data_IF_789676187305
#
_entry.id   IF_789676187305
#
_cell.length_a   1.000
_cell.length_b   1.000
_cell.length_c   1.000
_cell.angle_alpha   90.00
_cell.angle_beta   90.00
_cell.angle_gamma   90.00
#
_symmetry.space_group_name_H-M   'P 1'
#
loop_
_entity.id
_entity.type
_entity.pdbx_description
1 polymer ?
#
# COMPACT_ATOMS: atom_id res chain seq x y z
N UNK A 1 34.23 -11.23 12.77
CA UNK A 1 33.31 -11.12 14.03
C UNK A 1 32.13 -10.45 14.20
N UNK A 2 30.93 -10.36 13.64
CA UNK A 2 29.94 -9.24 13.41
C UNK A 2 28.86 -9.60 14.70
N UNK A 3 29.24 -8.68 15.53
CA UNK A 3 28.84 -8.32 16.49
C UNK A 3 26.92 -8.07 16.93
N UNK A 4 26.46 -9.32 17.48
CA UNK A 4 25.38 -9.57 17.23
C UNK A 4 24.92 -7.96 18.41
N UNK A 5 24.71 -6.54 17.74
CA UNK A 5 24.25 -5.66 18.70
C UNK A 5 23.11 -5.52 19.31
N UNK A 6 23.06 -6.37 20.39
CA UNK A 6 21.92 -6.62 20.81
C UNK A 6 21.05 -5.42 20.95
N UNK A 7 19.97 -5.67 20.44
CA UNK A 7 18.70 -4.49 20.14
C UNK A 7 18.26 -3.66 21.69
N UNK A 8 19.28 -2.39 22.01
CA UNK A 8 18.20 -2.01 22.99
C UNK A 8 17.10 -1.58 22.96
N UNK A 9 16.24 -1.67 23.77
CA UNK A 9 14.49 -1.27 24.11
C UNK A 9 14.43 -0.19 22.87
N UNK A 10 15.33 0.89 22.63
CA UNK A 10 14.93 1.99 21.95
C UNK A 10 15.20 1.81 20.18
N UNK A 11 15.85 0.75 20.01
CA UNK A 11 16.01 0.52 18.66
C UNK A 11 15.28 -0.69 18.17
N UNK A 12 14.36 -1.06 19.10
CA UNK A 12 12.73 -1.63 18.66
C UNK A 12 11.73 -1.06 18.73
N UNK A 13 12.07 0.02 19.60
CA UNK A 13 11.13 1.12 19.37
C UNK A 13 11.30 2.09 18.05
N UNK A 14 12.35 2.24 17.77
CA UNK A 14 12.16 2.68 16.62
C UNK A 14 12.30 1.93 15.61
N UNK A 15 12.02 0.68 15.58
CA UNK A 15 11.61 -0.21 14.37
C UNK A 15 10.24 -0.67 13.82
N UNK A 16 9.05 -0.29 15.27
CA UNK A 16 7.98 -0.58 15.13
C UNK A 16 7.40 0.40 15.05
N UNK A 17 8.02 1.83 15.32
CA UNK A 17 7.38 3.20 14.44
C UNK A 17 7.78 3.21 12.76
N UNK A 18 8.50 2.77 12.70
CA UNK A 18 8.94 2.51 10.94
C UNK A 18 8.07 1.91 10.20
N UNK A 19 7.69 0.27 10.84
CA UNK A 19 6.67 -0.55 10.44
C UNK A 19 5.36 0.17 10.36
N UNK A 20 5.26 0.58 11.62
CA UNK A 20 3.64 0.82 11.64
C UNK A 20 3.53 2.73 10.59
N UNK A 21 4.12 3.38 10.97
CA UNK A 21 4.41 4.40 9.57
C UNK A 21 4.21 3.79 7.99
N UNK A 22 4.94 2.52 7.58
CA UNK A 22 4.31 1.36 6.63
C UNK A 22 3.45 1.39 6.12
N UNK A 23 3.00 0.70 7.44
CA UNK A 23 1.50 0.22 7.37
C UNK A 23 0.88 1.09 7.24
N UNK A 24 0.75 2.35 7.31
CA UNK A 24 -0.49 3.24 7.42
C UNK A 24 -0.20 3.51 5.82
N UNK A 25 1.25 4.06 5.48
CA UNK A 25 1.43 4.24 3.99
C UNK A 25 0.49 3.30 3.06
N UNK A 26 0.29 2.37 3.36
CA UNK A 26 -0.04 1.11 2.42
C UNK A 26 -1.75 1.08 2.62
N UNK A 27 -1.86 1.56 4.19
CA UNK A 27 -3.33 2.02 4.12
C UNK A 27 -4.29 2.78 3.34
N UNK A 28 -3.43 4.25 3.54
CA UNK A 28 -3.61 5.10 2.19
C UNK A 28 -3.62 4.70 0.64
N UNK A 29 -2.79 3.98 0.46
CA UNK A 29 -2.94 3.25 -0.76
C UNK A 29 -4.34 2.36 -1.05
N UNK A 30 -4.74 1.57 0.26
CA UNK A 30 -5.58 0.46 -0.17
C UNK A 30 -6.94 1.03 0.05
N UNK A 31 -7.25 2.52 0.60
CA UNK A 31 -8.07 3.39 1.08
C UNK A 31 -8.88 3.27 -0.17
N UNK A 32 -7.54 4.44 -1.19
CA UNK A 32 -7.47 5.30 -2.42
C UNK A 32 -7.84 4.13 -3.49
N UNK A 33 -7.23 2.85 -3.57
CA UNK A 33 -8.22 2.14 -4.23
C UNK A 33 -9.56 1.03 -4.44
N UNK A 34 -10.10 1.04 -3.06
CA UNK A 34 -11.57 0.91 -2.44
C UNK A 34 -12.39 2.06 -3.69
N UNK A 35 -12.06 3.54 -3.35
CA UNK A 35 -12.84 4.69 -3.31
C UNK A 35 -12.85 4.76 -4.94
N UNK A 36 -11.41 4.57 -5.65
CA UNK A 36 -11.70 4.52 -6.95
C UNK A 36 -12.33 3.53 -7.72
N UNK A 37 -11.98 2.23 -7.33
CA UNK A 37 -12.86 0.99 -7.26
C UNK A 37 -14.09 0.95 -7.40
N UNK A 38 -14.95 1.31 -6.62
CA UNK A 38 -16.29 1.92 -6.01
C UNK A 38 -16.67 2.27 -6.82
N UNK A 39 -15.72 3.53 -7.12
CA UNK A 39 -16.69 4.64 -8.23
C UNK A 39 -17.05 4.30 -9.68
N UNK A 40 -15.69 3.31 -10.01
CA UNK A 40 -15.49 2.64 -11.29
C UNK A 40 -17.15 1.65 -11.25
N UNK A 41 -16.97 0.72 -10.80
CA UNK A 41 -17.89 0.46 -10.69
C UNK A 41 -19.49 1.08 -10.48
N UNK A 42 -19.80 1.89 -9.64
CA UNK A 42 -21.01 2.67 -9.91
C UNK A 42 -21.13 2.92 -10.99
N UNK A 43 -20.57 4.15 -11.52
CA UNK A 43 -20.15 4.50 -13.06
C UNK A 43 -20.56 3.24 -14.08
N UNK A 44 -20.35 2.38 -13.96
CA UNK A 44 -20.34 1.29 -15.11
C UNK A 44 -21.88 0.29 -14.62
N UNK A 45 -22.40 0.44 -13.40
CA UNK A 45 -23.85 -0.01 -13.48
C UNK A 45 -24.89 0.76 -13.50
N UNK A 46 -24.82 2.70 -13.52
CA UNK A 46 -25.58 3.18 -13.48
C UNK A 46 -25.74 3.70 -14.72
N UNK A 47 -26.90 3.23 -15.48
CA UNK A 47 -27.00 3.25 -16.76
C UNK A 47 -27.50 5.09 -17.37
N UNK A 48 -27.81 6.12 -16.74
CA UNK A 48 -27.38 7.57 -16.45
C UNK A 48 -26.26 7.83 -17.06
N UNK A 49 -24.81 7.14 -16.76
CA UNK A 49 -24.30 7.29 -17.23
C UNK A 49 -22.70 6.88 -18.77
N UNK A 50 -24.24 6.89 -19.37
CA UNK A 50 -23.61 5.61 -20.91
C UNK A 50 -22.34 6.66 -21.31
N UNK A 51 -22.22 7.50 -20.94
CA UNK A 51 -20.57 8.55 -22.00
C UNK A 51 -19.84 8.14 -21.18
N UNK A 52 -20.13 8.21 -20.07
CA UNK A 52 -18.61 7.87 -18.62
C UNK A 52 -18.45 6.01 -18.70
N UNK A 53 -18.74 5.07 -19.24
CA UNK A 53 -18.54 4.19 -19.29
C UNK A 53 -17.31 3.73 -19.74
N UNK A 54 -16.47 4.59 -20.47
CA UNK A 54 -15.14 4.90 -20.79
C UNK A 54 -13.92 4.95 -19.80
N UNK A 55 -14.55 5.86 -18.91
CA UNK A 55 -14.30 6.56 -17.53
C UNK A 55 -14.38 5.28 -16.66
N UNK A 56 -15.34 4.54 -16.18
CA UNK A 56 -15.42 3.91 -15.53
C UNK A 56 -14.63 2.11 -15.62
N UNK A 57 -14.28 2.23 -17.04
CA UNK A 57 -13.73 1.07 -17.51
C UNK A 57 -11.93 1.84 -16.76
N UNK A 58 -11.61 2.82 -17.54
CA UNK A 58 -10.17 3.01 -17.20
C UNK A 58 -9.39 3.00 -15.50
N UNK A 59 -11.20 3.52 -14.61
CA UNK A 59 -10.89 3.35 -13.17
C UNK A 59 -10.44 2.32 -12.76
N UNK A 60 -11.30 1.37 -12.99
CA UNK A 60 -11.37 -0.02 -12.91
C UNK A 60 -9.70 -0.66 -13.19
N UNK A 61 -9.07 -0.47 -14.41
CA UNK A 61 -8.21 -0.68 -14.94
C UNK A 61 -6.73 0.17 -13.98
N UNK A 62 -6.95 1.11 -13.56
CA UNK A 62 -5.57 2.48 -12.98
C UNK A 62 -5.63 1.74 -11.37
N UNK A 63 -6.95 1.13 -10.70
CA UNK A 63 -7.18 0.74 -9.24
C UNK A 63 -6.31 -0.22 -8.41
N UNK A 64 -6.37 -1.48 -9.25
CA UNK A 64 -5.69 -2.46 -9.23
C UNK A 64 -4.07 -1.97 -9.29
N UNK A 65 -3.12 -0.89 -10.83
CA UNK A 65 -2.38 -0.55 -10.30
C UNK A 65 -1.62 0.55 -8.99
N UNK A 66 -2.83 0.91 -8.12
CA UNK A 66 -2.17 1.68 -7.30
C UNK A 66 -2.18 0.69 -6.26
N UNK A 67 -2.96 -0.16 -5.74
CA UNK A 67 -2.74 -1.39 -4.81
C UNK A 67 -1.67 -2.12 -5.45
N UNK A 68 -1.07 -2.39 -6.57
CA UNK A 68 0.17 -3.22 -6.57
C UNK A 68 1.61 -2.54 -6.35
N UNK A 69 0.97 -1.17 -6.62
CA UNK A 69 2.49 0.45 -5.73
C UNK A 69 2.28 0.23 -4.55
N UNK A 70 1.27 -0.08 -3.85
CA UNK A 70 0.96 -0.11 -2.46
C UNK A 70 1.84 -1.32 -1.87
N UNK A 71 1.34 -2.32 -2.73
CA UNK A 71 2.32 -3.74 -2.24
C UNK A 71 3.52 -4.08 -2.14
N UNK A 72 3.88 -3.65 -3.08
CA UNK A 72 5.13 -3.67 -3.56
C UNK A 72 5.90 -3.00 -2.59
N UNK A 73 5.83 -1.52 -2.42
CA UNK A 73 6.43 -0.55 -1.30
C UNK A 73 6.23 -0.66 0.21
N UNK A 74 5.10 -1.63 0.51
CA UNK A 74 5.07 -2.47 1.58
C UNK A 74 6.01 -3.44 1.92
N UNK A 75 6.40 -4.38 0.83
CA UNK A 75 7.43 -5.61 1.04
C UNK A 75 8.65 -4.54 0.85
N UNK A 76 9.46 -3.57 0.30
CA UNK A 76 10.29 -2.95 -0.20
C UNK A 76 11.24 -2.64 1.49
N UNK A 77 10.00 -1.69 2.04
CA UNK A 77 10.19 -1.33 3.45
C UNK A 77 10.78 -2.58 4.10
N UNK A 78 9.25 -3.75 4.67
CA UNK A 78 9.74 -4.83 5.53
C UNK A 78 11.01 -5.27 4.72
N UNK A 79 11.57 -5.67 3.84
CA UNK A 79 12.86 -6.15 3.31
C UNK A 79 14.03 -5.20 3.59
N UNK A 80 14.02 -4.34 3.32
CA UNK A 80 14.70 -2.95 3.93
C UNK A 80 15.47 -3.42 5.30
N UNK A 81 13.98 -3.69 6.13
CA UNK A 81 14.49 -3.93 7.71
C UNK A 81 14.56 -5.07 7.72
N UNK A 82 14.65 -6.13 7.65
CA UNK A 82 14.89 -7.22 7.66
C UNK A 82 16.29 -7.57 7.34
N UNK A 83 16.92 -6.95 6.03
CA UNK A 83 18.28 -6.79 5.79
C UNK A 83 19.17 -6.12 6.29
N UNK A 84 18.85 -5.17 7.32
CA UNK A 84 19.78 -4.07 8.17
C UNK A 84 19.70 -4.93 9.40
N UNK A 85 18.55 -5.48 10.08
CA UNK A 85 18.58 -5.84 11.69
C UNK A 85 18.48 -7.63 11.71
N UNK A 86 18.80 -8.41 10.71
CA UNK A 86 19.20 -9.69 10.29
C UNK A 86 18.43 -10.70 11.15
N UNK A 87 17.26 -10.29 11.02
CA UNK A 87 16.48 -11.13 11.49
C UNK A 87 15.70 -12.04 10.49
#
# INVERSE_FOLDING_TARGET
MKEKDTLITRDWLAIERTKLANERTFLAYFRTFIVILGTGITILKLEFFSDLKSFGIFLLAIAPIILIIGIVRLFRVKRTIKKHYQI
#
